data_IF_088730592005
#
_entry.id   IF_088730592005
#
_cell.length_a   1.000
_cell.length_b   1.000
_cell.length_c   1.000
_cell.angle_alpha   90.00
_cell.angle_beta   90.00
_cell.angle_gamma   90.00
#
_symmetry.space_group_name_H-M   'P 1'
#
loop_
_entity.id
_entity.type
_entity.pdbx_description
1 polymer ?
#
# COMPACT_ATOMS: atom_id res chain seq x y z
N UNK A 1 -5.91 -8.79 17.95
CA UNK A 1 -4.85 -8.62 17.77
C UNK A 1 -4.58 -6.70 18.04
N UNK A 2 -3.43 -6.64 18.53
CA UNK A 2 -2.57 -5.26 19.09
C UNK A 2 -1.51 -4.89 18.67
N UNK A 3 -2.15 -3.99 17.53
CA UNK A 3 -1.60 -3.28 16.68
C UNK A 3 -1.07 -1.76 17.51
N UNK A 4 -0.01 -0.78 17.46
CA UNK A 4 0.49 0.06 17.93
C UNK A 4 0.39 1.39 17.47
N UNK A 5 -0.76 2.35 17.42
CA UNK A 5 -0.70 3.54 16.87
C UNK A 5 0.72 4.36 16.61
N UNK A 6 0.92 4.61 15.26
CA UNK A 6 1.98 5.48 15.53
C UNK A 6 1.07 6.85 14.76
N UNK A 7 2.28 8.11 14.70
CA UNK A 7 1.85 9.07 14.18
C UNK A 7 2.02 9.87 12.82
N UNK A 8 1.15 10.25 12.53
CA UNK A 8 1.27 10.21 10.83
C UNK A 8 2.19 11.70 10.61
N UNK A 9 2.81 11.80 9.50
CA UNK A 9 3.48 13.37 8.86
C UNK A 9 2.66 14.47 8.82
N UNK A 10 1.59 13.54 7.53
CA UNK A 10 0.85 14.59 7.09
C UNK A 10 -0.58 14.76 7.23
N UNK A 11 -1.03 14.06 8.15
CA UNK A 11 -2.41 14.01 8.51
C UNK A 11 -2.66 13.64 10.28
N UNK A 12 -3.79 13.65 10.39
CA UNK A 12 -3.76 13.54 11.69
C UNK A 12 -4.30 12.07 12.21
N UNK A 13 -4.72 11.32 11.11
CA UNK A 13 -5.29 9.84 11.79
C UNK A 13 -3.68 9.04 11.89
N UNK A 14 -4.28 8.08 12.66
CA UNK A 14 -3.06 7.51 13.51
C UNK A 14 -2.68 6.96 11.98
N UNK A 15 -1.57 5.97 12.22
CA UNK A 15 -0.46 4.89 11.48
C UNK A 15 -0.59 3.39 12.27
N UNK A 16 -0.44 2.34 11.47
CA UNK A 16 -0.08 1.25 12.35
C UNK A 16 1.52 0.86 12.32
N UNK A 17 2.16 0.85 13.07
CA UNK A 17 3.65 1.27 13.28
C UNK A 17 3.99 -0.32 12.69
N UNK A 18 3.48 -1.50 12.76
CA UNK A 18 3.77 -2.89 12.68
C UNK A 18 3.59 -2.89 11.16
N UNK A 19 3.06 -2.30 10.11
CA UNK A 19 2.64 -2.33 8.56
C UNK A 19 4.06 -1.99 8.31
N UNK A 20 4.43 -2.51 7.22
CA UNK A 20 5.64 -2.48 6.40
C UNK A 20 5.72 -1.03 5.41
N UNK A 21 4.34 -1.10 5.12
CA UNK A 21 3.98 0.54 4.89
C UNK A 21 2.75 1.43 4.47
N UNK A 22 3.07 2.59 5.18
CA UNK A 22 1.84 3.38 5.63
C UNK A 22 1.34 4.43 4.39
N UNK A 23 0.23 4.38 3.99
CA UNK A 23 -0.15 5.27 2.69
C UNK A 23 -0.64 6.56 3.41
N UNK A 24 -0.40 8.05 3.66
CA UNK A 24 -1.34 8.96 4.26
C UNK A 24 -2.45 9.83 3.17
N UNK A 25 -4.01 9.69 3.32
CA UNK A 25 -4.19 10.56 2.76
C UNK A 25 -5.55 11.55 3.32
N UNK A 26 -5.82 12.36 2.52
CA UNK A 26 -6.79 12.90 2.84
C UNK A 26 -7.96 12.80 2.19
N UNK A 27 -8.84 12.61 2.79
CA UNK A 27 -10.26 12.53 2.16
C UNK A 27 -10.75 13.52 0.85
N UNK A 28 -11.04 13.40 -0.16
CA UNK A 28 -11.55 14.21 -1.51
C UNK A 28 -12.96 14.27 -1.60
N UNK A 29 -13.34 13.00 -1.58
CA UNK A 29 -14.84 12.97 -1.94
C UNK A 29 -15.53 11.63 -1.52
N UNK A 30 -16.49 11.30 -0.96
CA UNK A 30 -17.52 10.20 -0.10
C UNK A 30 -18.85 10.25 -1.42
N UNK A 31 -18.56 9.06 -1.34
CA UNK A 31 -19.85 8.42 -2.41
C UNK A 31 -20.63 7.39 -1.49
N UNK A 32 -21.94 7.40 -1.45
CA UNK A 32 -22.66 6.65 -1.05
C UNK A 32 -22.82 5.29 -1.92
N UNK A 33 -23.10 4.09 -1.66
CA UNK A 33 -23.25 3.44 -2.53
C UNK A 33 -23.90 2.23 -1.33
N UNK A 34 -25.58 2.73 -0.84
CA UNK A 34 -26.06 1.73 -0.34
C UNK A 34 -25.29 1.03 0.83
N UNK A 35 -25.36 0.06 1.19
CA UNK A 35 -24.57 -0.85 2.61
C UNK A 35 -23.46 -0.13 2.60
N UNK A 36 -22.05 0.40 1.73
CA UNK A 36 -21.33 0.95 1.62
C UNK A 36 -20.96 2.06 1.32
N UNK A 37 -19.45 3.14 1.74
CA UNK A 37 -19.52 3.90 1.06
C UNK A 37 -18.24 4.18 0.34
N UNK A 38 -17.58 4.75 -0.85
CA UNK A 38 -16.42 5.14 -1.32
C UNK A 38 -15.66 5.99 -1.42
N UNK A 39 -14.56 6.21 -0.58
CA UNK A 39 -13.99 7.07 -0.59
C UNK A 39 -13.03 7.50 -1.23
N UNK A 40 -12.80 8.70 -1.78
CA UNK A 40 -11.81 9.10 -3.35
C UNK A 40 -10.72 10.20 -2.23
N UNK A 41 -9.68 9.40 -1.97
CA UNK A 41 -8.48 10.57 -1.43
C UNK A 41 -7.41 10.55 -2.46
N UNK A 42 -7.02 11.74 -1.69
CA UNK A 42 -5.49 12.29 -2.22
C UNK A 42 -4.26 11.35 -1.71
N UNK A 43 -3.61 10.70 -1.95
CA UNK A 43 -2.02 10.49 -1.36
C UNK A 43 -1.19 11.47 -0.86
N UNK A 44 -1.18 11.65 0.26
CA UNK A 44 -0.40 13.06 0.62
C UNK A 44 1.24 12.82 1.43
N UNK A 45 0.96 11.70 2.02
CA UNK A 45 2.64 10.73 2.36
C UNK A 45 2.21 9.21 2.43
N UNK A 46 4.05 8.80 2.03
CA UNK A 46 4.11 7.43 2.27
C UNK A 46 5.75 7.00 3.00
N UNK A 47 4.85 6.75 3.97
CA UNK A 47 5.82 5.95 4.97
C UNK A 47 6.08 4.43 4.48
N UNK A 48 7.40 4.09 4.18
CA UNK A 48 7.91 2.78 4.17
C UNK A 48 9.08 2.38 5.19
N UNK A 49 9.29 1.04 5.24
CA UNK A 49 9.85 0.44 6.66
C UNK A 49 11.24 0.49 5.88
N UNK A 50 12.42 1.25 6.76
CA UNK A 50 13.49 1.16 5.85
C UNK A 50 14.15 -0.11 5.59
N UNK A 51 13.87 -1.52 6.60
CA UNK A 51 14.27 -2.72 6.31
C UNK A 51 13.87 -3.45 4.74
N UNK A 52 13.05 -2.59 3.94
CA UNK A 52 11.79 -3.10 2.73
C UNK A 52 12.89 -2.25 1.55
N UNK A 53 13.64 -1.49 1.59
CA UNK A 53 14.53 -0.70 1.19
C UNK A 53 15.65 -1.28 0.54
N UNK A 54 15.74 -1.32 -0.85
CA UNK A 54 17.00 -1.87 -1.41
C UNK A 54 18.28 -0.28 -1.29
N UNK A 55 18.88 -0.99 -0.24
CA UNK A 55 20.10 -0.17 -0.20
C UNK A 55 21.28 0.56 -1.01
N UNK A 56 21.14 0.28 -1.81
CA UNK A 56 21.77 0.44 -3.13
C UNK A 56 21.21 1.72 -4.09
N UNK A 57 19.76 1.18 -4.43
CA UNK A 57 18.74 1.91 -4.83
C UNK A 57 17.46 2.50 -4.35
N UNK A 58 17.35 2.58 -3.01
CA UNK A 58 16.17 3.08 -2.10
C UNK A 58 14.69 2.45 -3.11
N UNK A 59 14.89 1.79 -3.63
CA UNK A 59 13.58 1.05 -4.17
C UNK A 59 12.74 0.43 -3.09
N UNK A 60 11.25 0.27 -2.74
CA UNK A 60 10.96 -0.50 -1.83
C UNK A 60 10.81 -1.60 -2.37
N UNK A 61 11.45 -2.89 -1.70
CA UNK A 61 11.41 -4.40 -2.12
C UNK A 61 10.08 -5.16 -1.24
N UNK A 62 8.80 -4.84 -2.54
CA UNK A 62 7.45 -5.06 -2.20
C UNK A 62 7.10 -6.33 -1.50
N UNK A 63 8.14 -7.45 -2.62
CA UNK A 63 7.99 -9.17 -2.10
C UNK A 63 8.30 -9.62 -0.98
N UNK A 64 9.47 -8.79 -0.82
CA UNK A 64 9.88 -9.02 0.66
C UNK A 64 8.99 -8.74 2.33
N UNK A 65 7.92 -7.71 1.98
CA UNK A 65 7.18 -7.35 3.13
C UNK A 65 6.12 -8.42 3.61
N UNK A 66 5.71 -8.66 2.71
CA UNK A 66 4.49 -10.28 2.99
C UNK A 66 3.39 -9.63 2.81
N UNK A 67 3.01 -8.88 2.25
CA UNK A 67 1.76 -8.08 1.70
C UNK A 67 0.83 -8.66 1.60
N UNK A 68 -0.57 -8.69 1.76
CA UNK A 68 -1.46 -9.47 1.92
C UNK A 68 -3.00 -8.60 0.62
N UNK A 69 -3.21 -9.98 -0.12
CA UNK A 69 -3.83 -9.63 -1.13
C UNK A 69 -5.49 -10.48 -0.57
N UNK A 70 -6.42 -9.61 -1.01
CA UNK A 70 -8.05 -9.73 -0.76
C UNK A 70 -8.73 -10.55 -2.19
N UNK A 71 -9.01 -11.59 -2.55
CA UNK A 71 -9.52 -11.63 -4.01
C UNK A 71 -10.18 -13.02 -3.93
N UNK A 72 -11.56 -13.05 -4.15
CA UNK A 72 -12.31 -13.64 -4.27
C UNK A 72 -12.38 -14.86 -2.60
N UNK A 73 -13.13 -13.82 -1.77
CA UNK A 73 -13.24 -14.00 -1.08
C UNK A 73 -12.44 -14.71 0.03
N UNK A 74 -11.01 -14.54 -0.06
CA UNK A 74 -9.62 -15.33 0.82
C UNK A 74 -9.02 -14.17 0.63
N UNK A 75 -7.92 -14.46 1.54
CA UNK A 75 -6.47 -13.88 1.49
C UNK A 75 -5.27 -14.51 1.68
N UNK A 76 -4.31 -14.16 0.26
CA UNK A 76 -3.34 -14.64 0.23
C UNK A 76 -1.84 -13.74 0.37
N UNK A 77 -0.88 -14.57 -0.11
CA UNK A 77 0.15 -14.10 0.22
C UNK A 77 0.41 -13.74 -1.53
N UNK A 78 1.31 -12.64 -1.66
CA UNK A 78 1.82 -12.41 -3.07
C UNK A 78 3.12 -13.59 -3.32
N UNK A 79 2.75 -13.78 -4.60
CA UNK A 79 4.35 -14.84 -5.30
C UNK A 79 4.79 -14.00 -5.81
N UNK A 80 5.81 -14.85 -6.78
CA UNK A 80 6.91 -14.26 -7.37
C UNK A 80 6.18 -13.17 -8.51
N UNK A 81 7.52 -12.18 -9.07
CA UNK A 81 7.09 -11.11 -9.41
C UNK A 81 7.08 -11.56 -11.04
N UNK A 82 6.07 -11.25 -11.62
CA UNK A 82 5.66 -12.19 -13.24
C UNK A 82 5.69 -11.15 -14.43
N UNK A 83 6.01 -9.89 -14.26
CA UNK A 83 6.16 -8.87 -14.89
C UNK A 83 6.36 -7.70 -14.39
N UNK A 84 6.65 -6.54 -15.13
CA UNK A 84 7.52 -5.07 -14.64
C UNK A 84 6.32 -3.95 -15.23
N UNK A 85 6.35 -3.01 -14.58
CA UNK A 85 5.70 -1.35 -15.33
C UNK A 85 5.78 -1.55 -16.59
N UNK A 86 4.60 -1.42 -17.14
CA UNK A 86 4.92 -1.27 -18.27
C UNK A 86 5.05 -2.28 -19.45
N UNK A 87 5.29 -3.94 -18.77
CA UNK A 87 5.13 -4.81 -19.49
C UNK A 87 3.81 -5.04 -20.68
N UNK A 88 2.45 -4.87 -20.38
CA UNK A 88 1.25 -5.07 -21.48
C UNK A 88 1.45 -4.29 -22.32
N UNK A 89 2.40 -2.78 -22.41
CA UNK A 89 2.29 -2.07 -23.52
C UNK A 89 3.91 -2.17 -24.26
N UNK A 90 4.59 -3.28 -24.21
CA UNK A 90 5.67 -3.55 -24.52
C UNK A 90 5.75 -4.16 -25.82
N UNK A 91 6.70 -3.25 -26.92
CA UNK A 91 6.87 -3.58 -28.16
C UNK A 91 7.45 -5.10 -27.73
N UNK A 92 7.44 -6.01 -28.92
CA UNK A 92 7.99 -7.01 -29.29
C UNK A 92 8.86 -6.80 -30.17
N UNK A 93 10.14 -6.88 -30.52
CA UNK A 93 11.17 -6.85 -31.67
C UNK A 93 11.05 -7.97 -32.18
#
# INVERSE_FOLDING_TARGET
>A
MKLTPGKASMVQAPLIEESPLCIECRVKEIVALGSHHMFIADVVNVKADDKYLNSETGIFELAQSNLLVYAHGGYYELGEKIGKFGWSVEKKK
#
